data_IF_682942306621
#
_entry.id   IF_682942306621
#
_cell.length_a   1.000
_cell.length_b   1.000
_cell.length_c   1.000
_cell.angle_alpha   90.00
_cell.angle_beta   90.00
_cell.angle_gamma   90.00
#
_symmetry.space_group_name_H-M   'P 1'
#
loop_
_entity.id
_entity.type
_entity.pdbx_description
1 polymer ?
#
# COMPACT_ATOMS: atom_id res chain seq x y z
N UNK A 1 -1.11 -30.80 35.65
CA UNK A 1 -2.19 -30.49 36.77
C UNK A 1 -3.54 -29.76 35.84
N UNK A 2 -4.21 -30.05 35.33
CA UNK A 2 -5.78 -30.59 35.75
C UNK A 2 -6.17 -29.31 35.63
N UNK A 3 -7.54 -29.03 35.15
CA UNK A 3 -8.65 -28.36 35.33
C UNK A 3 -9.54 -27.83 33.88
N UNK A 4 -10.23 -28.97 33.45
CA UNK A 4 -11.51 -28.91 32.79
C UNK A 4 -12.44 -28.62 33.35
N UNK A 5 -13.84 -27.69 33.17
CA UNK A 5 -15.30 -27.75 32.62
C UNK A 5 -15.33 -26.59 31.91
N UNK A 6 -16.51 -26.91 30.79
CA UNK A 6 -17.55 -27.78 30.80
C UNK A 6 -18.89 -27.11 31.49
N UNK A 7 -19.24 -26.28 30.44
CA UNK A 7 -20.92 -25.96 30.51
C UNK A 7 -21.64 -26.31 29.62
N UNK A 8 -22.56 -27.30 29.24
CA UNK A 8 -23.81 -27.51 28.27
C UNK A 8 -25.04 -26.54 29.26
N UNK A 9 -25.61 -26.12 28.13
CA UNK A 9 -26.83 -26.23 28.38
C UNK A 9 -27.79 -25.35 26.86
N UNK A 10 -28.47 -26.21 26.27
CA UNK A 10 -29.86 -26.94 26.47
C UNK A 10 -31.12 -25.51 26.39
N UNK A 11 -31.96 -25.61 25.27
CA UNK A 11 -33.22 -24.67 25.49
C UNK A 11 -33.50 -24.64 24.39
N UNK A 12 -34.23 -25.49 23.23
CA UNK A 12 -35.26 -26.16 22.68
C UNK A 12 -36.61 -25.45 23.15
N UNK A 13 -37.74 -25.04 22.43
CA UNK A 13 -39.05 -24.70 21.69
C UNK A 13 -39.14 -23.45 21.66
N UNK A 14 -39.80 -23.14 20.23
CA UNK A 14 -41.01 -23.98 19.98
C UNK A 14 -41.77 -22.49 19.39
N UNK A 15 -42.61 -22.90 18.36
CA UNK A 15 -43.58 -22.22 17.84
C UNK A 15 -43.54 -21.39 16.68
N UNK A 16 -43.79 -21.45 15.37
CA UNK A 16 -45.20 -21.62 14.75
C UNK A 16 -45.57 -20.59 13.52
N UNK A 17 -45.52 -21.25 12.52
CA UNK A 17 -46.50 -21.20 11.67
C UNK A 17 -46.77 -18.98 11.28
N UNK A 18 -46.87 -18.54 10.48
CA UNK A 18 -47.21 -17.22 9.94
C UNK A 18 -46.62 -17.09 8.54
N UNK A 19 -46.89 -17.53 7.79
CA UNK A 19 -47.71 -16.75 6.09
C UNK A 19 -48.63 -16.07 6.44
N UNK A 20 -48.73 -15.24 6.16
CA UNK A 20 -50.07 -14.35 5.02
C UNK A 20 -49.44 -13.49 3.58
N UNK A 21 -49.76 -14.25 2.37
CA UNK A 21 -50.61 -13.65 2.07
C UNK A 21 -50.35 -12.58 0.62
N UNK A 22 -50.12 -12.98 -0.27
CA UNK A 22 -50.23 -12.33 -1.55
C UNK A 22 -51.60 -11.05 -1.49
N UNK A 23 -51.51 -10.16 -1.88
CA UNK A 23 -51.90 -9.00 -2.13
C UNK A 23 -51.54 -8.58 -3.73
N UNK A 24 -52.12 -8.53 -4.44
CA UNK A 24 -52.01 -7.99 -5.49
C UNK A 24 -52.87 -6.51 -5.38
N UNK A 25 -52.80 -5.72 -6.09
CA UNK A 25 -53.50 -4.35 -6.50
C UNK A 25 -54.37 -4.19 -7.31
N UNK A 26 -55.16 -4.84 -7.70
CA UNK A 26 -56.62 -5.23 -8.85
C UNK A 26 -56.40 -4.00 -9.32
N UNK A 27 -55.96 -3.79 -11.17
CA UNK A 27 -56.63 -3.15 -12.17
C UNK A 27 -57.70 -2.46 -11.92
N UNK A 28 -57.94 -0.97 -11.68
CA UNK A 28 -59.03 -0.12 -12.23
C UNK A 28 -59.25 0.17 -13.59
N UNK A 29 -59.84 -0.77 -13.85
CA UNK A 29 -60.58 -0.31 -15.39
C UNK A 29 -61.42 0.89 -15.30
N UNK A 30 -61.64 2.21 -15.72
CA UNK A 30 -62.31 3.04 -15.98
C UNK A 30 -62.76 3.36 -17.31
N UNK A 31 -63.41 2.61 -18.05
CA UNK A 31 -64.16 2.49 -19.54
C UNK A 31 -64.91 4.17 -18.95
N UNK A 32 -64.58 4.64 -20.09
CA UNK A 32 -65.32 6.33 -20.30
C UNK A 32 -65.47 5.94 -22.07
N UNK A 33 -66.88 5.27 -22.59
CA UNK A 33 -67.70 6.11 -23.57
C UNK A 33 -68.58 6.73 -23.88
N UNK A 34 -68.22 7.61 -24.40
CA UNK A 34 -69.32 8.65 -24.93
C UNK A 34 -69.26 9.07 -26.42
N UNK A 35 -69.88 8.08 -27.19
CA UNK A 35 -70.58 8.34 -28.55
C UNK A 35 -71.99 9.00 -28.44
N UNK A 36 -71.79 9.88 -29.02
CA UNK A 36 -73.33 10.23 -29.31
C UNK A 36 -73.97 9.82 -31.17
N UNK A 37 -74.39 8.88 -30.89
CA UNK A 37 -75.05 8.98 -32.45
C UNK A 37 -76.13 9.67 -32.42
N UNK A 38 -76.89 10.67 -33.07
CA UNK A 38 -78.22 11.01 -33.70
C UNK A 38 -78.28 11.08 -35.07
N UNK A 39 -78.78 9.83 -35.45
CA UNK A 39 -79.23 10.48 -36.95
C UNK A 39 -80.73 10.98 -37.11
N UNK A 40 -80.26 12.22 -38.27
CA UNK A 40 -81.52 12.73 -38.93
C UNK A 40 -81.52 12.81 -40.46
N UNK A 41 -81.95 12.04 -41.10
CA UNK A 41 -82.41 12.35 -42.39
C UNK A 41 -83.21 13.34 -42.21
N UNK A 42 -82.89 14.74 -43.10
CA UNK A 42 -84.03 15.23 -44.01
C UNK A 42 -84.03 15.59 -45.16
N UNK A 43 -84.44 15.42 -45.92
CA UNK A 43 -84.77 15.26 -47.44
C UNK A 43 -85.07 16.69 -47.77
N UNK A 44 -83.95 17.31 -48.23
CA UNK A 44 -84.95 18.47 -49.12
C UNK A 44 -84.32 18.81 -50.45
N UNK A 45 -84.70 18.67 -51.20
CA UNK A 45 -84.91 19.09 -52.95
C UNK A 45 -83.88 20.08 -53.08
N UNK A 46 -83.20 19.89 -54.48
CA UNK A 46 -82.99 20.60 -55.78
C UNK A 46 -82.23 21.73 -55.19
N UNK A 47 -81.25 22.36 -55.53
CA UNK A 47 -80.49 23.02 -56.59
C UNK A 47 -79.02 22.97 -57.10
N UNK A 48 -78.93 22.98 -58.60
CA UNK A 48 -77.66 22.47 -58.56
C UNK A 48 -76.95 23.69 -58.39
N UNK A 49 -76.24 23.36 -57.07
CA UNK A 49 -74.76 24.44 -57.09
C UNK A 49 -73.40 24.52 -57.57
N UNK A 50 -72.83 25.12 -58.51
CA UNK A 50 -71.70 24.94 -58.61
C UNK A 50 -70.69 24.25 -57.65
N UNK A 51 -70.12 23.10 -57.99
CA UNK A 51 -69.08 22.57 -56.87
C UNK A 51 -68.03 23.33 -56.69
N UNK A 52 -67.81 23.82 -55.61
CA UNK A 52 -67.04 25.04 -54.84
C UNK A 52 -65.83 24.36 -54.59
N UNK A 53 -64.54 24.87 -55.04
CA UNK A 53 -63.64 23.54 -55.58
C UNK A 53 -62.70 24.32 -54.08
N UNK A 54 -62.39 24.41 -52.71
CA UNK A 54 -61.66 24.84 -52.06
C UNK A 54 -59.99 24.36 -52.47
N UNK A 55 -59.43 25.80 -52.80
CA UNK A 55 -58.00 24.83 -52.96
C UNK A 55 -57.03 25.49 -51.85
N UNK A 56 -56.11 24.45 -51.12
CA UNK A 56 -55.10 24.68 -50.52
C UNK A 56 -53.85 25.10 -51.00
N UNK A 57 -53.73 26.06 -50.54
CA UNK A 57 -52.15 26.34 -50.87
C UNK A 57 -51.01 25.12 -50.59
N UNK A 58 -50.46 24.60 -50.72
CA UNK A 58 -49.33 23.82 -49.92
C UNK A 58 -48.13 23.99 -49.85
N UNK A 59 -48.32 25.09 -48.61
CA UNK A 59 -46.73 25.22 -48.40
C UNK A 59 -45.28 24.34 -47.99
N UNK A 60 -44.39 24.83 -48.81
CA UNK A 60 -43.49 24.25 -48.15
C UNK A 60 -43.09 24.23 -46.88
N UNK A 61 -43.08 23.72 -46.20
CA UNK A 61 -42.96 23.32 -44.35
C UNK A 61 -42.00 22.38 -44.48
N UNK A 62 -40.69 22.99 -43.61
CA UNK A 62 -39.61 22.10 -43.05
C UNK A 62 -40.01 21.42 -42.04
N UNK A 63 -40.57 20.14 -41.72
CA UNK A 63 -41.20 18.99 -40.73
C UNK A 63 -39.37 18.78 -40.49
N UNK A 64 -39.40 19.53 -39.11
CA UNK A 64 -38.61 18.54 -38.49
C UNK A 64 -39.29 17.18 -37.58
N UNK A 65 -38.24 16.61 -37.73
CA UNK A 65 -38.65 15.26 -37.23
C UNK A 65 -37.89 14.72 -36.10
N UNK A 66 -38.90 14.78 -34.84
CA UNK A 66 -37.78 14.47 -33.69
C UNK A 66 -37.46 13.02 -33.12
N UNK A 67 -36.55 12.37 -33.12
CA UNK A 67 -36.60 10.45 -32.17
C UNK A 67 -36.37 11.38 -31.14
N UNK A 68 -37.17 10.89 -29.98
CA UNK A 68 -36.63 10.72 -28.54
C UNK A 68 -36.46 9.22 -28.42
N UNK A 69 -35.25 9.25 -27.87
CA UNK A 69 -34.78 7.88 -27.11
C UNK A 69 -34.53 7.93 -25.76
N UNK A 70 -34.83 7.01 -24.59
CA UNK A 70 -34.73 7.07 -23.37
C UNK A 70 -33.63 5.92 -23.05
N UNK A 71 -32.23 6.44 -22.30
CA UNK A 71 -31.15 5.39 -22.05
C UNK A 71 -30.96 5.84 -20.41
N UNK A 72 -30.41 4.80 -19.99
CA UNK A 72 -29.72 4.73 -18.76
C UNK A 72 -28.24 4.66 -18.73
N UNK A 73 -27.84 6.05 -18.35
CA UNK A 73 -26.53 6.53 -17.86
C UNK A 73 -25.93 5.06 -16.88
N UNK A 74 -25.04 4.30 -17.02
CA UNK A 74 -24.33 3.74 -16.25
C UNK A 74 -22.83 4.57 -15.77
N UNK A 75 -22.55 4.22 -14.71
CA UNK A 75 -21.11 4.61 -14.52
C UNK A 75 -19.88 3.39 -15.30
N UNK A 76 -18.88 3.88 -15.75
CA UNK A 76 -17.55 2.89 -16.19
C UNK A 76 -17.74 2.02 -15.17
N UNK A 77 -17.07 2.35 -13.80
CA UNK A 77 -16.53 1.27 -12.43
C UNK A 77 -17.34 2.06 -11.36
N UNK A 78 -17.76 1.55 -10.03
CA UNK A 78 -17.43 1.72 -9.03
C UNK A 78 -16.36 1.23 -8.20
N UNK A 79 -15.95 2.20 -7.10
CA UNK A 79 -15.04 1.99 -6.63
C UNK A 79 -15.15 2.28 -5.18
N UNK A 80 -15.08 1.09 -4.24
CA UNK A 80 -15.35 1.35 -2.75
C UNK A 80 -13.68 1.85 -2.13
N UNK A 81 -13.07 2.62 -1.39
CA UNK A 81 -12.35 2.81 -1.13
C UNK A 81 -11.97 2.70 0.29
N UNK A 82 -11.41 1.51 0.72
CA UNK A 82 -11.05 1.36 2.13
C UNK A 82 -10.42 1.76 2.76
N UNK A 83 -10.04 2.18 4.25
CA UNK A 83 -9.19 2.56 5.30
C UNK A 83 -8.04 1.52 4.93
N UNK A 84 -6.47 1.83 4.76
CA UNK A 84 -5.22 1.28 4.90
C UNK A 84 -4.88 0.79 5.94
N UNK A 85 -5.14 2.08 7.03
CA UNK A 85 -5.24 1.97 8.32
C UNK A 85 -6.39 2.43 8.87
N UNK A 86 -6.20 1.71 10.79
CA UNK A 86 -7.30 2.41 11.04
C UNK A 86 -6.75 3.75 12.04
N UNK A 87 -7.72 4.29 12.97
CA UNK A 87 -7.76 5.61 13.17
C UNK A 87 -8.68 6.18 13.30
N UNK A 88 -8.68 7.70 13.98
CA UNK A 88 -9.72 8.70 14.27
C UNK A 88 -9.93 9.43 12.63
N UNK A 89 -11.23 9.49 12.24
CA UNK A 89 -11.16 10.79 10.77
C UNK A 89 -11.07 12.46 11.51
N UNK A 90 -9.54 12.77 11.22
CA UNK A 90 -9.29 14.15 11.64
C UNK A 90 -9.91 15.34 10.79
N UNK A 91 -10.14 14.73 9.41
CA UNK A 91 -11.07 16.13 8.37
C UNK A 91 -11.30 14.91 7.12
N UNK A 92 -12.55 15.23 7.02
CA UNK A 92 -13.36 14.93 5.50
C UNK A 92 -13.59 15.87 5.13
N UNK A 93 -12.43 16.45 4.13
CA UNK A 93 -13.13 17.16 3.23
C UNK A 93 -13.82 17.35 1.97
N UNK A 94 -13.93 15.70 1.88
CA UNK A 94 -14.81 15.73 0.83
C UNK A 94 -16.13 15.69 0.85
N UNK A 95 -17.14 15.65 -0.14
CA UNK A 95 -18.73 15.88 0.10
C UNK A 95 -19.30 15.00 -0.80
N UNK A 96 -20.50 14.54 -0.70
CA UNK A 96 -21.22 13.22 -1.58
C UNK A 96 -21.65 14.21 -2.54
N UNK A 97 -21.73 13.81 -3.53
CA UNK A 97 -22.65 14.56 -4.97
C UNK A 97 -21.42 15.00 -5.74
N UNK A 98 -20.17 15.44 -5.35
CA UNK A 98 -19.64 16.41 -5.83
C UNK A 98 -18.11 15.53 -6.82
N UNK A 99 -18.12 16.17 -7.55
CA UNK A 99 -16.68 15.47 -8.37
C UNK A 99 -15.71 15.60 -7.59
N UNK A 100 -14.74 15.12 -7.84
CA UNK A 100 -13.04 14.78 -7.38
C UNK A 100 -12.50 14.01 -8.40
N UNK A 101 -11.24 14.92 -8.22
CA UNK A 101 -10.44 14.51 -9.36
C UNK A 101 -9.03 13.50 -8.55
N UNK A 102 -8.35 13.01 -9.51
CA UNK A 102 -7.75 11.88 -9.12
C UNK A 102 -6.50 12.50 -8.23
N UNK A 103 -5.99 11.59 -6.91
CA UNK A 103 -4.98 12.91 -6.45
C UNK A 103 -5.98 13.02 -5.28
N UNK A 104 -6.99 13.81 -5.33
CA UNK A 104 -7.92 14.46 -4.34
C UNK A 104 -7.65 13.49 -2.75
N UNK A 105 -7.57 14.73 -1.79
CA UNK A 105 -8.15 14.05 -0.61
C UNK A 105 -9.16 14.06 -0.23
N UNK A 106 -9.71 12.92 0.27
CA UNK A 106 -11.38 12.69 0.82
C UNK A 106 -11.39 12.47 1.97
N UNK A 107 -9.76 12.18 2.53
CA UNK A 107 -9.96 11.63 4.16
C UNK A 107 -8.67 11.70 4.87
N UNK A 108 -8.47 12.17 5.79
CA UNK A 108 -7.60 12.68 6.57
C UNK A 108 -7.34 11.96 7.86
N UNK A 109 -6.92 10.76 8.33
CA UNK A 109 -7.15 9.81 9.79
C UNK A 109 -5.69 10.36 10.21
N UNK A 110 -6.37 10.71 12.05
CA UNK A 110 -5.24 11.39 12.49
C UNK A 110 -4.07 10.27 12.82
N UNK A 111 -3.12 10.89 12.88
CA UNK A 111 -1.95 10.47 12.71
C UNK A 111 -0.64 11.31 13.43
N UNK A 112 -0.99 12.07 14.45
CA UNK A 112 -0.35 13.05 15.46
C UNK A 112 0.67 12.22 15.97
N UNK A 113 0.88 10.92 16.18
CA UNK A 113 1.80 10.27 17.03
C UNK A 113 2.82 9.53 16.00
N UNK A 114 2.80 9.55 14.47
CA UNK A 114 3.29 9.03 13.52
C UNK A 114 4.82 10.24 13.71
N UNK A 115 4.29 11.25 13.81
CA UNK A 115 5.65 12.33 13.30
C UNK A 115 6.94 11.95 14.40
N UNK A 116 6.48 11.83 15.13
CA UNK A 116 7.17 11.81 16.46
C UNK A 116 7.92 9.92 16.45
N UNK A 117 7.04 9.11 16.01
CA UNK A 117 8.30 8.11 16.01
C UNK A 117 8.83 8.08 14.70
N UNK A 118 8.53 8.63 13.71
CA UNK A 118 9.45 8.75 12.36
C UNK A 118 10.40 9.16 13.12
N UNK A 119 10.55 10.64 13.75
CA UNK A 119 11.76 11.29 14.27
C UNK A 119 12.61 10.17 15.05
N UNK A 120 11.66 9.01 15.79
CA UNK A 120 12.67 8.64 17.02
C UNK A 120 13.54 7.75 16.41
N UNK A 121 12.60 6.59 15.01
CA UNK A 121 13.15 5.77 13.84
C UNK A 121 14.16 6.61 13.38
N UNK A 122 14.78 7.80 13.17
CA UNK A 122 15.69 8.93 13.05
C UNK A 122 17.03 8.53 13.59
N UNK A 123 16.64 8.90 14.56
CA UNK A 123 17.90 8.79 15.48
C UNK A 123 18.11 7.40 15.88
N UNK A 124 17.14 6.31 15.74
CA UNK A 124 17.61 5.04 15.92
C UNK A 124 18.54 4.53 14.66
N UNK A 125 18.26 5.27 13.41
CA UNK A 125 18.97 4.95 12.00
C UNK A 125 20.81 5.76 12.61
N UNK A 126 21.08 6.74 12.82
CA UNK A 126 21.57 7.55 13.36
C UNK A 126 22.63 6.68 14.66
N UNK A 127 22.12 6.48 15.35
CA UNK A 127 22.65 5.74 16.25
C UNK A 127 23.33 4.35 15.98
N UNK A 128 22.22 3.90 15.24
CA UNK A 128 22.92 2.45 14.30
C UNK A 128 23.85 2.95 13.47
N UNK A 129 24.34 3.78 12.53
CA UNK A 129 25.05 4.30 11.59
C UNK A 129 26.47 4.28 12.54
N UNK A 130 26.33 5.64 13.46
CA UNK A 130 27.72 5.37 14.40
C UNK A 130 28.32 4.27 15.13
N UNK A 131 27.07 2.99 15.59
CA UNK A 131 27.95 1.62 16.34
C UNK A 131 28.34 1.29 14.69
N UNK A 132 27.77 1.26 13.64
CA UNK A 132 28.77 0.46 12.35
C UNK A 132 30.28 0.96 12.27
N UNK A 133 29.89 2.15 12.09
CA UNK A 133 31.34 3.27 11.87
C UNK A 133 32.05 3.07 13.32
N UNK A 134 32.02 3.06 14.55
CA UNK A 134 32.95 2.67 15.29
C UNK A 134 33.50 1.37 15.38
N UNK A 135 32.22 -0.06 15.02
CA UNK A 135 33.30 -1.14 14.95
C UNK A 135 34.26 -1.32 14.17
N UNK A 136 33.11 -0.39 12.59
CA UNK A 136 34.15 -0.64 11.30
C UNK A 136 35.87 -0.08 11.95
N UNK A 137 35.78 1.33 12.73
CA UNK A 137 37.22 1.98 13.17
C UNK A 137 38.02 1.21 14.03
N UNK A 138 37.19 0.13 14.85
CA UNK A 138 37.95 -0.14 15.92
C UNK A 138 38.14 -1.65 15.61
N UNK A 139 37.59 -2.54 14.95
CA UNK A 139 38.36 -3.53 14.43
C UNK A 139 39.90 -2.89 13.56
N UNK A 140 39.54 -1.92 12.73
CA UNK A 140 40.95 -1.67 12.10
C UNK A 140 42.00 -1.03 12.77
N UNK A 141 41.90 -0.40 13.98
CA UNK A 141 42.72 -0.09 14.99
C UNK A 141 43.38 -1.05 15.68
N UNK A 142 42.62 -1.90 16.44
CA UNK A 142 43.33 -2.89 17.24
C UNK A 142 44.22 -3.96 16.52
N UNK A 143 43.46 -4.38 15.57
CA UNK A 143 44.05 -5.48 14.54
C UNK A 143 45.03 -4.83 14.00
N UNK A 144 45.25 -3.92 13.56
CA UNK A 144 46.63 -2.98 12.70
C UNK A 144 48.08 -3.27 13.45
N UNK A 145 47.52 -2.64 15.09
CA UNK A 145 48.68 -2.81 16.13
C UNK A 145 48.53 -3.73 16.28
N UNK A 146 48.28 -4.84 16.47
CA UNK A 146 48.72 -6.32 16.97
C UNK A 146 49.34 -7.09 15.73
N UNK A 147 48.80 -6.58 14.74
CA UNK A 147 49.64 -7.02 12.94
C UNK A 147 50.81 -6.98 12.78
N UNK A 148 51.06 -5.09 13.46
CA UNK A 148 52.68 -4.67 13.30
C UNK A 148 52.95 -5.20 14.08
N UNK A 149 52.90 -5.12 15.44
CA UNK A 149 54.05 -6.00 16.11
C UNK A 149 54.20 -7.11 16.09
N UNK A 150 52.90 -8.47 15.61
CA UNK A 150 53.48 -9.10 15.32
C UNK A 150 54.51 -9.61 13.74
N UNK A 151 54.23 -8.69 12.97
CA UNK A 151 55.35 -8.77 11.26
C UNK A 151 56.19 -8.17 11.87
N UNK A 152 56.78 -7.03 12.74
CA UNK A 152 57.90 -6.94 13.32
C UNK A 152 58.79 -8.13 14.03
N UNK A 153 58.04 -9.29 15.27
CA UNK A 153 58.69 -9.82 15.55
C UNK A 153 58.90 -11.24 14.26
N UNK A 154 58.26 -11.22 13.27
CA UNK A 154 58.27 -12.53 12.04
C UNK A 154 59.68 -11.75 11.29
N UNK A 155 59.56 -10.47 11.32
CA UNK A 155 61.07 -10.28 10.75
C UNK A 155 62.14 -10.18 11.15
N UNK A 156 62.20 -10.16 12.51
CA UNK A 156 63.08 -10.04 13.73
C UNK A 156 63.56 -12.00 13.67
N UNK A 157 62.65 -12.34 13.47
CA UNK A 157 63.20 -14.15 13.63
C UNK A 157 63.47 -14.38 12.43
N UNK A 158 63.19 -14.06 10.92
CA UNK A 158 63.65 -14.24 9.96
C UNK A 158 65.28 -13.88 9.70
N UNK A 159 65.44 -12.38 10.11
CA UNK A 159 66.94 -12.51 10.05
C UNK A 159 67.60 -13.51 10.67
N UNK A 160 67.84 -13.43 12.22
CA UNK A 160 68.07 -13.93 13.25
C UNK A 160 68.37 -15.75 12.52
N UNK A 161 67.23 -16.69 11.85
CA UNK A 161 67.24 -17.76 10.68
C UNK A 161 68.46 -17.62 9.68
N UNK A 162 68.00 -16.53 9.30
CA UNK A 162 68.97 -16.13 7.93
C UNK A 162 70.63 -16.19 8.58
N UNK A 163 71.22 -15.15 9.32
CA UNK A 163 72.10 -15.03 9.48
C UNK A 163 72.59 -16.46 10.28
N UNK A 164 71.68 -17.52 11.41
CA UNK A 164 72.08 -18.96 11.84
C UNK A 164 72.58 -19.68 10.82
N UNK A 165 71.53 -19.70 8.85
CA UNK A 165 71.95 -20.05 8.25
C UNK A 165 73.42 -20.00 7.32
N UNK A 166 73.37 -18.64 7.71
CA UNK A 166 74.75 -18.29 6.99
C UNK A 166 75.72 -18.85 7.72
N UNK A 167 76.01 -19.08 9.02
CA UNK A 167 76.87 -19.27 9.88
C UNK A 167 76.91 -21.11 9.97
N UNK A 168 75.60 -21.36 9.30
CA UNK A 168 75.74 -22.82 9.43
C UNK A 168 76.74 -23.62 8.32
N UNK A 169 76.70 -22.94 7.09
CA UNK A 169 77.41 -22.72 6.07
C UNK A 169 78.76 -23.16 5.79
N UNK A 170 79.16 -22.19 7.38
CA UNK A 170 80.46 -22.29 7.60
C UNK A 170 81.01 -23.09 8.17
N UNK A 171 80.00 -24.20 8.70
CA UNK A 171 80.87 -24.65 10.11
C UNK A 171 80.62 -24.05 11.11
N UNK A 172 80.02 -22.83 11.52
CA UNK A 172 80.35 -21.99 12.95
C UNK A 172 78.63 -22.44 13.46
N UNK A 173 78.01 -22.97 13.41
CA UNK A 173 76.59 -23.42 13.94
C UNK A 173 75.84 -24.74 14.08
N UNK A 174 75.94 -24.91 15.56
CA UNK A 174 75.45 -26.02 16.09
C UNK A 174 73.98 -26.51 15.40
N UNK A 175 73.17 -27.64 14.83
CA UNK A 175 72.57 -28.18 14.07
C UNK A 175 71.42 -27.89 15.18
N UNK A 176 71.21 -28.28 16.27
CA UNK A 176 70.18 -27.93 17.60
C UNK A 176 69.55 -26.17 17.50
N UNK A 177 71.00 -25.34 16.85
CA UNK A 177 70.76 -24.24 17.18
C UNK A 177 69.95 -23.65 16.28
N UNK A 178 70.16 -23.71 15.19
CA UNK A 178 69.50 -23.66 13.57
C UNK A 178 67.59 -24.00 13.99
N UNK A 179 67.48 -25.39 14.23
CA UNK A 179 66.16 -26.00 14.51
C UNK A 179 65.88 -25.51 15.42
N UNK A 180 65.81 -24.84 16.62
CA UNK A 180 65.60 -23.36 17.32
C UNK A 180 65.20 -22.06 16.65
N UNK A 181 65.96 -21.91 15.92
CA UNK A 181 66.21 -20.50 15.66
C UNK A 181 64.79 -20.83 14.17
N UNK A 182 64.58 -21.70 13.74
CA UNK A 182 63.55 -21.96 12.64
C UNK A 182 62.28 -22.73 13.23
N UNK A 183 61.87 -23.12 14.74
CA UNK A 183 61.23 -23.60 15.40
C UNK A 183 60.17 -22.22 15.24
N UNK A 184 60.82 -21.02 16.18
CA UNK A 184 61.04 -19.81 16.41
C UNK A 184 60.22 -18.83 15.08
N UNK A 185 60.87 -18.81 14.31
CA UNK A 185 60.12 -18.19 13.02
C UNK A 185 58.88 -18.74 12.47
N UNK A 186 58.74 -20.46 12.82
CA UNK A 186 57.56 -20.51 12.33
C UNK A 186 56.84 -20.59 13.17
N UNK A 187 56.37 -20.30 14.68
CA UNK A 187 55.60 -20.05 15.42
C UNK A 187 55.31 -18.10 16.00
N UNK A 188 56.33 -17.33 15.24
CA UNK A 188 55.88 -16.07 14.29
C UNK A 188 55.04 -15.63 13.64
N UNK A 189 55.53 -16.77 12.58
CA UNK A 189 54.91 -16.93 11.23
C UNK A 189 53.05 -17.37 11.54
N UNK A 190 53.28 -17.97 12.58
CA UNK A 190 51.72 -19.13 12.79
C UNK A 190 50.75 -17.82 13.34
N UNK A 191 51.57 -16.69 14.59
CA UNK A 191 50.76 -15.78 15.12
C UNK A 191 50.48 -14.78 14.62
N UNK A 192 51.10 -14.50 13.45
CA UNK A 192 50.92 -13.64 12.37
C UNK A 192 49.38 -14.13 11.37
N UNK A 193 49.76 -15.25 11.23
CA UNK A 193 48.56 -16.16 10.60
C UNK A 193 47.20 -16.10 11.77
N UNK A 194 47.38 -16.46 12.38
CA UNK A 194 46.43 -16.25 13.99
C UNK A 194 45.67 -14.90 14.35
N UNK A 195 46.43 -14.03 13.99
CA UNK A 195 46.04 -12.40 14.11
C UNK A 195 44.85 -12.24 12.53
N UNK A 196 45.78 -12.50 11.48
CA UNK A 196 45.02 -12.05 10.57
C UNK A 196 43.84 -12.99 10.09
N UNK A 197 43.56 -14.48 10.52
CA UNK A 197 42.06 -15.42 10.52
C UNK A 197 41.37 -14.65 11.56
N UNK A 198 41.43 -14.45 13.41
CA UNK A 198 40.74 -13.57 14.19
C UNK A 198 40.43 -12.28 13.66
N UNK A 199 40.97 -11.65 13.24
CA UNK A 199 40.69 -10.20 12.50
C UNK A 199 39.67 -10.37 11.12
N UNK A 200 39.56 -11.16 10.29
CA UNK A 200 38.80 -11.18 9.55
C UNK A 200 37.01 -12.05 9.88
N UNK A 201 37.12 -12.88 11.32
CA UNK A 201 35.85 -13.60 11.32
C UNK A 201 35.97 -12.89 12.44
N UNK A 202 35.68 -11.76 13.38
CA UNK A 202 35.61 -10.83 14.30
C UNK A 202 34.86 -10.22 13.60
N UNK A 203 36.12 -9.01 13.20
CA UNK A 203 35.12 -8.43 12.72
C UNK A 203 33.95 -8.16 11.29
N UNK A 204 34.17 -9.24 10.70
CA UNK A 204 33.02 -9.80 9.93
C UNK A 204 31.54 -9.82 10.64
N UNK A 205 31.67 -10.52 11.88
CA UNK A 205 30.48 -10.89 12.56
C UNK A 205 30.17 -9.44 12.83
N UNK A 206 30.87 -8.77 13.77
CA UNK A 206 30.55 -7.54 14.72
C UNK A 206 29.92 -6.23 13.48
N UNK A 207 30.47 -6.33 11.81
CA UNK A 207 29.99 -5.25 11.21
C UNK A 207 28.93 -6.01 10.44
N UNK A 208 28.76 -7.11 10.49
CA UNK A 208 27.57 -7.79 10.04
C UNK A 208 26.28 -7.93 10.93
N UNK A 209 26.93 -7.91 12.28
CA UNK A 209 25.89 -8.06 13.18
C UNK A 209 25.04 -6.16 13.08
N UNK A 210 25.68 -4.91 13.25
CA UNK A 210 25.37 -3.71 13.19
C UNK A 210 25.07 -3.39 12.19
N UNK A 211 25.24 -3.97 10.87
CA UNK A 211 24.44 -3.62 9.49
C UNK A 211 23.20 -4.29 9.52
N UNK A 212 22.85 -5.14 10.44
CA UNK A 212 22.01 -6.27 10.07
C UNK A 212 20.63 -5.00 11.34
N UNK A 213 21.71 -4.51 12.10
CA UNK A 213 20.62 -3.41 12.86
C UNK A 213 20.22 -2.61 12.13
N UNK A 214 20.99 -1.94 11.40
CA UNK A 214 21.04 -1.06 10.61
C UNK A 214 20.06 -0.50 9.64
N UNK A 215 19.94 -1.97 9.43
CA UNK A 215 19.01 -2.19 7.73
C UNK A 215 17.64 -2.44 8.89
N UNK A 216 17.51 -3.01 10.05
CA UNK A 216 16.28 -3.05 10.71
C UNK A 216 15.66 -1.95 11.12
N UNK A 217 16.32 -1.12 11.29
CA UNK A 217 15.67 0.52 11.99
C UNK A 217 15.45 1.22 10.45
N UNK A 218 16.53 0.85 9.23
CA UNK A 218 15.56 1.91 8.43
C UNK A 218 14.54 0.80 7.46
N UNK A 219 13.90 -0.40 7.70
CA UNK A 219 13.05 -0.84 7.82
C UNK A 219 11.84 -0.50 8.60
N UNK A 220 12.07 -0.44 9.89
CA UNK A 220 11.28 0.59 10.61
C UNK A 220 10.02 1.52 10.52
N UNK A 221 11.88 2.67 9.96
CA UNK A 221 11.30 3.94 9.21
C UNK A 221 10.51 3.72 7.99
N UNK A 222 10.88 2.87 7.25
CA UNK A 222 10.07 2.56 5.52
C UNK A 222 8.64 2.25 6.10
N UNK A 223 8.34 1.41 7.19
CA UNK A 223 6.83 1.03 7.70
C UNK A 223 6.45 2.29 8.14
N UNK A 224 6.80 3.27 9.09
CA UNK A 224 6.04 4.28 9.65
C UNK A 224 5.91 5.27 8.60
N UNK A 225 6.52 5.71 7.68
CA UNK A 225 6.30 6.37 6.24
C UNK A 225 5.29 5.86 5.50
N UNK A 226 5.45 4.41 5.14
CA UNK A 226 3.89 3.28 4.62
C UNK A 226 2.52 4.11 5.55
N UNK A 227 2.61 3.79 6.60
CA UNK A 227 1.54 4.05 7.54
C UNK A 227 1.12 5.91 7.47
N UNK A 228 2.25 6.51 7.47
CA UNK A 228 2.02 8.02 7.47
C UNK A 228 1.40 8.56 5.77
N UNK A 229 2.00 7.91 4.84
CA UNK A 229 1.25 7.68 3.37
C UNK A 229 -0.40 7.58 3.38
N UNK A 230 -0.40 6.70 4.01
CA UNK A 230 -2.03 5.22 3.77
C UNK A 230 -2.88 6.45 5.01
N UNK A 231 -2.20 7.16 5.49
CA UNK A 231 -3.17 7.82 6.34
C UNK A 231 -4.37 8.46 5.89
N UNK A 232 -3.70 8.90 4.40
CA UNK A 232 -4.57 10.24 3.51
C UNK A 232 -5.49 9.16 2.64
N UNK A 233 -6.49 9.03 2.60
CA UNK A 233 -6.89 8.30 1.60
C UNK A 233 -7.77 9.92 0.43
N UNK A 234 -6.88 8.91 -1.12
CA UNK A 234 -7.27 10.11 -1.93
C UNK A 234 -7.81 9.49 -3.06
N UNK A 235 -8.24 9.94 -3.66
CA UNK A 235 -8.97 9.38 -4.92
C UNK A 235 -8.11 8.96 -6.04
N UNK A 236 -8.19 7.67 -6.67
CA UNK A 236 -7.37 6.74 -7.30
C UNK A 236 -7.57 7.33 -8.80
N UNK A 237 -8.43 8.05 -9.25
CA UNK A 237 -9.26 8.44 -10.28
C UNK A 237 -10.37 9.53 -10.55
N UNK A 238 -10.09 10.14 -11.57
CA UNK A 238 -11.39 10.96 -11.43
C UNK A 238 -12.60 10.95 -11.75
N UNK A 239 -13.82 11.17 -10.78
CA UNK A 239 -15.16 11.03 -10.85
C UNK A 239 -16.66 11.62 -9.93
N UNK A 240 -17.16 10.86 -9.53
CA UNK A 240 -18.15 11.22 -8.59
C UNK A 240 -18.16 10.44 -7.14
N UNK A 241 -18.07 11.10 -6.11
CA UNK A 241 -18.47 10.15 -4.87
C UNK A 241 -19.59 10.55 -4.60
N UNK A 242 -20.09 9.04 -4.48
CA UNK A 242 -21.21 8.87 -4.27
C UNK A 242 -21.92 8.65 -2.82
N UNK A 243 -20.84 8.18 -2.17
CA UNK A 243 -21.55 7.90 -0.63
C UNK A 243 -19.86 8.26 0.58
N UNK A 244 -20.37 8.79 1.22
CA UNK A 244 -18.94 8.85 2.41
C UNK A 244 -19.61 8.06 3.40
N UNK A 245 -18.71 6.84 3.76
CA UNK A 245 -19.25 5.94 4.86
C UNK A 245 -18.61 6.50 6.31
N UNK A 246 -17.75 7.52 6.90
CA UNK A 246 -16.68 8.40 7.61
C UNK A 246 -17.37 9.62 8.26
N UNK A 247 -17.58 9.86 8.62
CA UNK A 247 -17.85 11.23 9.16
C UNK A 247 -16.71 11.48 10.19
N UNK A 248 -16.35 13.61 10.50
CA UNK A 248 -15.12 13.96 10.78
C UNK A 248 -15.58 13.34 12.18
N UNK A 249 -14.53 13.33 13.14
CA UNK A 249 -14.12 12.58 14.84
C UNK A 249 -14.88 10.49 14.81
N UNK A 250 -15.02 10.15 13.46
CA UNK A 250 -15.62 8.93 13.86
C UNK A 250 -14.04 8.52 13.78
N UNK A 251 -14.54 6.70 14.40
CA UNK A 251 -13.04 5.75 14.49
C UNK A 251 -13.22 4.93 12.66
N UNK A 252 -12.17 4.74 12.49
CA UNK A 252 -12.19 3.41 11.30
C UNK A 252 -11.31 2.76 11.34
N UNK A 253 -11.77 1.52 11.39
CA UNK A 253 -10.60 -0.06 11.33
C UNK A 253 -9.89 -0.18 10.07
N UNK A 254 -8.69 -0.59 9.83
CA UNK A 254 -8.41 -1.14 8.93
C UNK A 254 -8.71 -1.89 8.06
N UNK A 255 -9.32 -2.17 7.02
CA UNK A 255 -10.00 -2.78 5.53
C UNK A 255 -11.27 -1.92 5.60
N UNK A 256 -11.64 -1.73 6.49
CA UNK A 256 -13.42 -0.54 6.72
C UNK A 256 -13.58 0.14 5.31
N UNK A 257 -14.66 0.13 4.26
CA UNK A 257 -14.84 1.43 3.73
C UNK A 257 -14.81 2.56 4.33
N UNK A 258 -14.17 3.24 3.46
CA UNK A 258 -14.25 4.90 4.13
C UNK A 258 -15.53 5.71 2.95
N UNK A 259 -14.91 5.45 1.92
CA UNK A 259 -15.90 5.94 0.40
C UNK A 259 -16.49 5.44 -0.50
N UNK A 260 -17.11 5.52 -1.31
CA UNK A 260 -17.38 4.92 -2.41
C UNK A 260 -17.62 6.35 -3.61
N UNK A 261 -17.26 5.51 -4.61
CA UNK A 261 -17.05 6.89 -6.31
C UNK A 261 -17.34 6.00 -7.15
N UNK A 262 -17.73 6.75 -8.17
CA UNK A 262 -17.76 6.08 -9.78
C UNK A 262 -16.99 6.85 -10.58
N UNK A 263 -16.08 6.09 -10.91
CA UNK A 263 -15.73 6.89 -12.16
C UNK A 263 -16.17 6.74 -13.46
N UNK A 264 -16.01 8.13 -14.17
CA UNK A 264 -16.17 8.53 -15.65
C UNK A 264 -14.78 7.58 -16.38
N UNK A 265 -15.28 6.91 -17.48
CA UNK A 265 -14.27 6.89 -18.58
C UNK A 265 -14.07 8.31 -19.11
N UNK A 266 -12.67 8.71 -19.52
CA UNK A 266 -11.73 9.73 -20.62
C UNK A 266 -13.39 9.96 -21.07
N UNK A 267 -14.25 10.29 -21.39
CA UNK A 267 -15.25 11.05 -22.57
C UNK A 267 -14.18 12.03 -23.40
N UNK A 268 -13.69 11.75 -24.58
CA UNK A 268 -13.15 12.78 -25.26
C UNK A 268 -14.39 14.31 -25.51
N UNK A 269 -13.70 14.98 -25.12
CA UNK A 269 -14.69 16.24 -25.38
C UNK A 269 -14.75 16.56 -26.59
N UNK A 270 -15.94 16.37 -26.99
CA UNK A 270 -16.08 16.43 -28.75
C UNK A 270 -16.52 18.08 -28.75
N UNK A 271 -15.27 19.13 -29.34
CA UNK A 271 -15.05 20.16 -29.37
C UNK A 271 -16.23 20.21 -29.99
#
# INVERSE_FOLDING_TARGET
ALGAAGWMASGMLGGDAGAPDATTPQQANSSGADAPATSSANSASGTAGTPIISSVMVENSKVRRSVRASGVTQPKAIITLSAEIGGTARKVPAVEGRQVEAGDILVVIDTSTLPARIEAARVEIEAATTALDSATAQSRGTYDEQRAAAEANLEVARQRLEIAKKLATQNFSAPVELAQLKANYENARMTLAQIDLARNLRSEVDIAQNRARLATAKSNLAVLRDQLAKSTIRAPAAGWLETMHLEQGEQIAAGAPAATMSSYGDTPRHT
#
